data_IF_515107830472
#
_entry.id   IF_515107830472
#
_cell.length_a   1.000
_cell.length_b   1.000
_cell.length_c   1.000
_cell.angle_alpha   90.00
_cell.angle_beta   90.00
_cell.angle_gamma   90.00
#
_symmetry.space_group_name_H-M   'P 1'
#
loop_
_entity.id
_entity.type
_entity.pdbx_description
1 polymer ?
#
# COMPACT_ATOMS: atom_id res chain seq x y z
N UNK A 1 5.95 14.24 -5.87
CA UNK A 1 4.55 14.47 -6.40
C UNK A 1 4.27 15.04 -7.65
N UNK A 2 3.54 14.75 -8.73
CA UNK A 2 3.10 15.27 -10.11
C UNK A 2 1.93 15.24 -10.27
N UNK A 3 1.07 16.31 -9.80
CA UNK A 3 -0.25 16.57 -9.69
C UNK A 3 -1.30 16.19 -11.04
N UNK A 4 -0.53 16.76 -12.26
CA UNK A 4 -1.24 16.54 -13.53
C UNK A 4 -1.37 15.55 -13.92
N UNK A 5 -0.11 14.25 -13.47
CA UNK A 5 -0.01 12.67 -13.74
C UNK A 5 -1.03 11.91 -12.46
N UNK A 6 -1.30 12.66 -11.73
CA UNK A 6 -2.03 12.02 -10.76
C UNK A 6 -3.75 11.72 -11.17
N UNK A 7 -3.79 13.30 -11.87
CA UNK A 7 -5.08 13.55 -12.52
C UNK A 7 -5.29 12.72 -13.59
N UNK A 8 -4.53 12.99 -14.70
CA UNK A 8 -4.67 11.94 -16.23
C UNK A 8 -4.92 10.83 -15.61
N UNK A 9 -3.83 10.17 -14.95
CA UNK A 9 -4.03 8.83 -14.31
C UNK A 9 -5.50 8.28 -13.63
N UNK A 10 -6.12 9.43 -13.17
CA UNK A 10 -8.09 9.33 -12.55
C UNK A 10 -8.42 9.42 -13.93
N UNK A 11 -8.39 10.07 -14.75
CA UNK A 11 -9.07 10.34 -15.93
C UNK A 11 -8.70 9.12 -16.37
N UNK A 12 -8.22 8.36 -17.11
CA UNK A 12 -7.68 6.67 -17.56
C UNK A 12 -8.28 6.01 -17.02
N UNK A 13 -8.76 5.95 -14.93
CA UNK A 13 -9.08 4.51 -14.61
C UNK A 13 -10.59 4.78 -14.94
N UNK A 14 -10.89 5.87 -14.74
CA UNK A 14 -12.31 6.55 -15.13
C UNK A 14 -13.12 5.80 -16.40
N UNK A 15 -12.30 6.11 -17.14
CA UNK A 15 -12.54 5.34 -18.47
C UNK A 15 -12.29 4.03 -18.61
N UNK A 16 -11.82 3.72 -17.64
CA UNK A 16 -11.48 2.47 -18.21
C UNK A 16 -12.68 1.82 -17.15
N UNK A 17 -13.32 2.24 -16.73
CA UNK A 17 -14.79 1.37 -15.49
C UNK A 17 -13.70 0.22 -14.44
N UNK A 18 -15.16 -0.21 -13.55
CA UNK A 18 -14.46 -1.34 -12.56
C UNK A 18 -14.44 -2.40 -13.30
N UNK A 19 -15.00 -2.54 -14.16
CA UNK A 19 -15.12 -4.14 -14.69
C UNK A 19 -13.79 -4.58 -15.22
N UNK A 20 -12.88 -5.84 -15.01
CA UNK A 20 -11.77 -6.19 -15.31
C UNK A 20 -11.68 -7.95 -14.79
N UNK A 21 -10.63 -8.40 -15.56
CA UNK A 21 -10.39 -10.00 -14.92
C UNK A 21 -8.77 -9.79 -14.72
N UNK A 22 -8.38 -10.97 -13.53
CA UNK A 22 -6.96 -11.11 -13.78
C UNK A 22 -5.87 -9.52 -13.17
N UNK A 23 -4.85 -9.86 -14.11
CA UNK A 23 -3.96 -9.00 -13.70
C UNK A 23 -4.28 -7.65 -13.99
N UNK A 24 -5.25 -7.16 -14.91
CA UNK A 24 -6.03 -5.87 -15.27
C UNK A 24 -6.58 -5.30 -13.91
N UNK A 25 -7.23 -6.41 -13.66
CA UNK A 25 -8.52 -5.90 -11.89
C UNK A 25 -7.46 -5.91 -10.80
N UNK A 26 -5.95 -6.74 -10.75
CA UNK A 26 -4.93 -6.13 -9.82
C UNK A 26 -4.31 -4.72 -10.13
N UNK A 27 -3.85 -4.73 -11.17
CA UNK A 27 -3.33 -3.60 -11.76
C UNK A 27 -3.98 -2.30 -11.18
N UNK A 28 -5.60 -2.05 -11.44
CA UNK A 28 -6.62 -0.94 -11.31
C UNK A 28 -6.99 -0.47 -9.79
N UNK A 29 -6.29 -1.85 -8.63
CA UNK A 29 -6.75 -1.78 -7.27
C UNK A 29 -5.17 -1.21 -6.73
N UNK A 30 -4.46 -1.71 -7.62
CA UNK A 30 -2.93 -0.84 -7.03
C UNK A 30 -2.64 0.85 -7.42
N UNK A 31 -3.59 1.46 -9.00
CA UNK A 31 -3.41 2.45 -9.16
C UNK A 31 -4.35 3.48 -8.56
N UNK A 32 -5.15 3.14 -7.89
CA UNK A 32 -6.41 3.71 -7.21
C UNK A 32 -5.36 3.85 -5.34
N UNK A 33 -5.42 2.70 -5.27
CA UNK A 33 -4.22 2.59 -4.10
C UNK A 33 -3.01 3.95 -3.48
N UNK A 34 -2.88 4.27 -5.33
CA UNK A 34 -1.23 5.17 -5.56
C UNK A 34 -2.28 6.24 -5.43
N UNK A 35 -3.50 6.25 -5.75
CA UNK A 35 -4.16 7.93 -5.79
C UNK A 35 -4.75 8.14 -4.53
N UNK A 36 -4.90 7.04 -3.75
CA UNK A 36 -4.89 7.34 -1.95
C UNK A 36 -6.48 7.46 -1.91
N UNK A 37 -7.38 6.99 -2.99
CA UNK A 37 -8.84 6.44 -2.98
C UNK A 37 -8.99 5.00 -2.40
N UNK A 38 -8.83 5.37 -1.91
CA UNK A 38 -9.18 3.87 -0.15
C UNK A 38 -10.30 3.23 -0.69
N UNK A 39 -11.55 3.52 -0.76
CA UNK A 39 -12.73 3.26 -0.98
C UNK A 39 -13.03 2.46 -2.41
N UNK A 40 -12.47 3.57 -3.31
CA UNK A 40 -12.37 3.11 -4.58
C UNK A 40 -11.49 1.70 -5.14
N UNK A 41 -10.36 1.86 -4.29
CA UNK A 41 -9.21 0.30 -4.27
C UNK A 41 -10.11 -0.91 -3.94
N UNK A 42 -10.70 -0.63 -2.55
CA UNK A 42 -11.36 -1.35 -1.83
C UNK A 42 -13.18 -2.16 -2.80
N UNK A 43 -13.47 -1.50 -3.25
CA UNK A 43 -14.71 -1.53 -4.81
C UNK A 43 -14.32 -2.45 -5.49
N UNK A 44 -13.06 -2.43 -6.22
CA UNK A 44 -12.29 -3.67 -7.07
C UNK A 44 -11.68 -4.43 -6.34
N UNK A 45 -11.10 -4.60 -5.25
CA UNK A 45 -11.05 -5.96 -4.40
C UNK A 45 -12.17 -6.90 -4.06
N UNK A 46 -13.13 -6.09 -3.88
CA UNK A 46 -14.17 -7.26 -3.45
C UNK A 46 -14.63 -6.95 -5.12
N UNK A 47 -14.85 -6.52 -5.82
CA UNK A 47 -14.85 -6.97 -7.13
C UNK A 47 -14.02 -8.82 -7.84
N UNK A 48 -13.20 -8.09 -7.67
CA UNK A 48 -11.92 -9.42 -7.71
C UNK A 48 -12.73 -10.65 -7.06
N UNK A 49 -12.37 -10.37 -5.73
CA UNK A 49 -12.82 -11.31 -4.79
C UNK A 49 -14.12 -12.05 -4.90
N UNK A 50 -15.39 -11.73 -5.69
CA UNK A 50 -16.52 -11.81 -5.94
C UNK A 50 -16.42 -12.62 -7.33
N UNK A 51 -16.21 -11.56 -8.33
CA UNK A 51 -16.07 -12.07 -9.68
C UNK A 51 -15.06 -13.03 -10.41
N UNK A 52 -13.68 -12.63 -9.84
CA UNK A 52 -12.19 -12.71 -10.44
C UNK A 52 -11.89 -14.10 -9.62
N UNK A 53 -12.02 -14.62 -8.65
CA UNK A 53 -11.35 -15.33 -7.43
C UNK A 53 -12.40 -16.98 -7.31
N UNK A 54 -11.86 -18.15 -7.72
CA UNK A 54 -12.11 -19.22 -7.41
C UNK A 54 -12.53 -19.68 -6.24
N UNK A 55 -12.87 -21.00 -5.60
CA UNK A 55 -12.68 -21.00 -3.80
C UNK A 55 -11.52 -21.31 -3.59
N UNK A 56 -10.44 -21.46 -4.65
CA UNK A 56 -9.37 -21.92 -3.57
C UNK A 56 -8.40 -20.70 -3.98
N UNK A 57 -9.04 -19.65 -3.89
CA UNK A 57 -8.11 -18.39 -3.91
C UNK A 57 -7.71 -18.16 -5.70
N UNK A 58 -7.64 -18.51 -6.47
CA UNK A 58 -7.32 -18.54 -7.81
C UNK A 58 -7.92 -17.72 -8.55
N UNK A 59 -7.18 -17.22 -9.85
CA UNK A 59 -8.29 -16.06 -10.44
C UNK A 59 -8.65 -17.07 -11.44
N UNK A 60 -9.81 -16.23 -12.04
CA UNK A 60 -10.54 -16.90 -13.60
C UNK A 60 -10.27 -16.39 -14.48
N UNK A 61 -9.14 -15.64 -14.66
CA UNK A 61 -9.10 -15.35 -15.89
C UNK A 61 -7.99 -16.43 -16.88
N UNK A 62 -9.11 -16.69 -17.71
CA UNK A 62 -8.63 -17.22 -18.84
C UNK A 62 -8.08 -16.90 -20.13
N UNK A 63 -6.93 -17.98 -20.02
CA UNK A 63 -6.30 -18.96 -18.88
C UNK A 63 -6.05 -18.28 -17.36
N UNK A 64 -5.39 -18.79 -16.79
CA UNK A 64 -4.89 -18.37 -15.44
C UNK A 64 -4.07 -18.05 -15.62
N UNK A 65 -4.07 -16.69 -15.34
CA UNK A 65 -2.74 -16.00 -14.65
C UNK A 65 -2.66 -15.47 -13.27
N UNK A 66 -1.49 -15.92 -12.98
CA UNK A 66 -1.13 -15.43 -11.37
C UNK A 66 -1.19 -14.02 -11.28
N UNK A 67 -1.36 -13.41 -11.71
CA UNK A 67 -0.37 -12.18 -12.03
C UNK A 67 -1.91 -11.10 -11.33
N UNK A 68 -3.08 -11.93 -11.34
CA UNK A 68 -4.28 -11.12 -10.71
C UNK A 68 -4.21 -11.30 -9.23
N UNK A 69 -3.64 -12.90 -8.91
CA UNK A 69 -3.41 -13.01 -7.22
C UNK A 69 -2.65 -12.32 -6.86
N UNK A 70 -1.21 -12.02 -7.09
CA UNK A 70 -0.32 -10.85 -6.94
C UNK A 70 -0.28 -9.52 -7.26
N UNK A 71 -1.55 -9.23 -8.27
CA UNK A 71 -1.60 -8.04 -7.92
C UNK A 71 -2.57 -7.28 -7.31
N UNK A 72 -3.65 -8.33 -6.95
CA UNK A 72 -4.36 -8.36 -5.66
C UNK A 72 -4.14 -8.31 -4.35
N UNK A 73 -3.25 -9.09 -4.41
CA UNK A 73 -2.49 -9.05 -2.78
C UNK A 73 -1.55 -7.64 -2.68
N UNK A 74 -0.91 -7.08 -3.84
CA UNK A 74 -0.56 -6.02 -3.69
C UNK A 74 -0.69 -4.77 -3.85
N UNK A 75 -2.16 -4.69 -4.07
CA UNK A 75 -3.11 -3.58 -3.97
C UNK A 75 -3.09 -3.27 -2.62
N UNK A 76 -3.51 -4.20 -2.18
CA UNK A 76 -4.26 -4.47 -0.22
C UNK A 76 -2.76 -4.05 0.52
N UNK A 77 -1.56 -4.79 -0.08
CA UNK A 77 -0.43 -3.64 0.95
C UNK A 77 -0.61 -2.45 0.44
N UNK A 78 -0.48 -2.30 -0.67
CA UNK A 78 -0.47 -1.08 -1.16
C UNK A 78 -1.33 0.34 -0.75
N UNK A 79 -2.63 -0.55 -0.60
CA UNK A 79 -3.81 0.30 0.62
C UNK A 79 -3.06 0.91 1.53
N UNK A 80 -2.40 0.17 2.44
CA UNK A 80 -2.17 0.02 3.95
C UNK A 80 -0.83 0.40 3.94
N UNK A 81 0.41 0.29 3.27
CA UNK A 81 1.61 1.19 3.45
C UNK A 81 2.15 1.30 1.96
N UNK A 82 2.47 2.23 2.16
CA UNK A 82 3.32 2.46 0.50
C UNK A 82 4.70 2.73 0.79
N UNK A 83 5.99 2.44 -0.40
CA UNK A 83 7.28 2.75 -0.26
C UNK A 83 7.96 3.11 -1.41
N UNK A 84 8.56 4.06 -1.44
CA UNK A 84 9.46 4.48 -2.84
C UNK A 84 10.77 4.90 -2.15
N UNK A 85 11.54 5.53 -2.89
CA UNK A 85 12.99 5.48 -2.71
C UNK A 85 13.26 6.67 -3.16
N UNK A 86 13.81 7.49 -2.74
CA UNK A 86 14.49 9.19 -3.22
C UNK A 86 15.76 8.62 -3.86
N UNK A 87 16.39 9.21 -4.90
CA UNK A 87 18.12 8.51 -5.46
C UNK A 87 18.26 10.05 -6.00
N UNK A 88 17.62 11.59 -5.26
CA UNK A 88 18.10 12.82 -5.87
C UNK A 88 19.16 13.04 -4.97
N UNK A 89 19.23 12.45 -3.35
CA UNK A 89 20.24 12.72 -2.47
C UNK A 89 21.43 11.82 -2.99
N UNK A 90 22.56 12.56 -2.15
CA UNK A 90 23.97 11.88 -2.09
C UNK A 90 24.16 10.08 -1.59
N UNK A 91 22.93 9.83 -0.69
CA UNK A 91 22.32 8.41 -0.33
C UNK A 91 21.09 8.43 -0.86
N UNK A 92 20.14 7.40 -1.03
CA UNK A 92 19.13 6.94 -1.14
C UNK A 92 18.22 7.12 0.30
N UNK A 93 17.33 7.79 0.13
CA UNK A 93 16.02 8.08 0.87
C UNK A 93 14.90 7.59 0.65
N UNK A 94 14.45 6.35 1.93
CA UNK A 94 13.19 5.92 1.76
C UNK A 94 11.70 6.37 2.19
N UNK A 95 11.15 6.83 1.51
CA UNK A 95 9.58 7.37 1.92
C UNK A 95 8.98 6.29 2.19
N UNK A 96 8.61 5.79 2.99
CA UNK A 96 7.21 5.02 3.71
C UNK A 96 5.61 6.05 4.19
N UNK A 97 4.59 5.39 3.64
CA UNK A 97 3.48 6.11 3.74
C UNK A 97 2.69 5.23 4.35
N UNK A 98 2.05 5.48 5.76
CA UNK A 98 1.19 4.63 6.22
C UNK A 98 -0.21 4.89 6.10
N UNK A 99 -0.92 3.78 6.15
CA UNK A 99 -2.42 3.74 5.43
C UNK A 99 -2.58 5.25 4.74
N UNK A 100 -1.92 5.16 3.58
CA UNK A 100 -2.33 6.20 2.29
C UNK A 100 -3.91 5.95 1.61
N UNK A 101 -4.45 5.18 1.64
CA UNK A 101 -5.45 4.55 0.91
C UNK A 101 -6.48 3.84 2.09
N UNK A 102 -6.56 4.27 3.24
CA UNK A 102 -7.53 2.97 4.12
C UNK A 102 -9.10 2.81 3.47
N UNK A 103 -9.84 2.64 3.83
CA UNK A 103 -11.27 2.54 2.66
C UNK A 103 -11.98 2.41 4.27
N UNK A 104 -12.57 3.20 4.36
CA UNK A 104 -14.00 3.46 5.71
C UNK A 104 -13.97 2.16 6.22
N UNK A 105 -14.80 1.32 5.40
CA UNK A 105 -14.91 -0.36 6.34
C UNK A 105 -13.44 -0.72 7.07
N UNK A 106 -12.64 -0.34 6.87
CA UNK A 106 -11.17 -0.95 7.79
C UNK A 106 -10.98 -0.17 8.89
N UNK A 107 -11.89 0.36 9.59
CA UNK A 107 -11.56 1.46 10.96
C UNK A 107 -11.01 0.81 11.76
N UNK A 108 -10.70 -0.37 11.68
CA UNK A 108 -9.54 -1.31 12.72
C UNK A 108 -9.22 -2.71 11.96
N UNK A 109 -8.01 -2.57 12.03
CA UNK A 109 -7.05 -3.54 12.23
C UNK A 109 -5.42 -3.83 12.21
N UNK A 110 -5.02 -4.85 12.01
CA UNK A 110 -3.56 -5.02 12.48
C UNK A 110 -2.73 -5.44 11.18
N UNK A 111 -1.56 -5.45 11.07
CA UNK A 111 -0.73 -6.20 10.06
C UNK A 111 0.67 -6.41 10.28
N UNK A 112 0.84 -7.41 9.96
CA UNK A 112 2.66 -7.93 10.38
C UNK A 112 3.14 -8.19 9.36
N UNK A 113 4.68 -7.88 9.53
CA UNK A 113 5.43 -8.47 8.66
C UNK A 113 6.23 -7.56 6.80
N UNK A 114 5.34 -6.45 7.06
CA UNK A 114 5.20 -5.59 5.46
C UNK A 114 6.74 -5.69 5.28
N UNK A 115 6.98 -6.19 3.90
CA UNK A 115 8.73 -5.72 3.89
C UNK A 115 8.81 -4.72 2.60
N UNK A 116 9.29 -3.37 3.18
CA UNK A 116 9.69 -1.95 2.44
C UNK A 116 10.62 -2.03 1.90
N UNK A 117 10.77 -1.09 0.99
CA UNK A 117 12.22 -1.08 0.24
C UNK A 117 12.90 -0.53 1.46
N UNK A 118 14.40 -0.29 1.58
CA UNK A 118 15.14 -0.02 2.51
C UNK A 118 15.26 -1.39 2.71
N UNK A 119 15.29 -2.38 3.18
CA UNK A 119 15.18 -3.40 4.09
C UNK A 119 14.57 -3.33 5.43
N UNK A 120 13.22 -2.41 5.42
CA UNK A 120 12.46 -2.48 6.57
C UNK A 120 11.53 -3.74 6.66
N UNK A 121 10.77 -3.73 7.72
CA UNK A 121 9.71 -4.02 8.17
C UNK A 121 8.77 -4.19 9.05
N UNK A 122 7.55 -3.66 8.76
CA UNK A 122 6.74 -2.99 9.55
C UNK A 122 5.87 -3.80 10.45
N UNK A 123 5.38 -3.32 11.45
CA UNK A 123 3.90 -3.99 11.89
C UNK A 123 3.37 -2.72 12.61
N UNK A 124 1.72 -2.76 12.25
CA UNK A 124 0.84 -1.85 12.58
C UNK A 124 -0.29 -2.49 12.75
N UNK A 125 -1.22 -1.41 13.84
CA UNK A 125 -2.24 -1.69 14.43
C UNK A 125 -3.01 -0.49 14.22
N UNK A 126 -3.79 -0.46 13.78
CA UNK A 126 -4.76 0.72 13.67
C UNK A 126 -6.34 0.81 14.35
N UNK A 127 -6.81 1.33 15.21
CA UNK A 127 -8.17 1.31 15.68
C UNK A 127 -8.93 3.09 15.19
N UNK A 128 -10.16 2.88 15.14
CA UNK A 128 -10.74 4.43 14.43
C UNK A 128 -10.07 5.04 13.40
N UNK A 129 -9.28 4.15 12.46
CA UNK A 129 -8.39 4.68 11.14
C UNK A 129 -7.52 5.37 11.96
N UNK A 130 -7.24 5.63 13.07
CA UNK A 130 -5.78 5.84 13.72
C UNK A 130 -5.04 4.67 14.02
N UNK A 131 -3.29 4.92 13.78
CA UNK A 131 -2.28 3.88 14.26
C UNK A 131 -2.15 3.89 15.43
N UNK A 132 -2.53 2.95 16.36
CA UNK A 132 -2.26 3.04 17.32
C UNK A 132 -1.21 2.19 18.13
N UNK A 133 -0.59 1.34 17.03
CA UNK A 133 0.98 0.91 17.65
C UNK A 133 1.82 0.52 16.21
N UNK A 134 3.05 0.78 16.29
CA UNK A 134 3.57 0.78 14.94
C UNK A 134 5.10 0.23 15.66
N UNK A 135 5.80 -0.90 14.75
CA UNK A 135 7.15 -0.84 14.73
C UNK A 135 7.64 -1.22 13.54
N UNK A 136 9.13 -0.59 13.26
CA UNK A 136 9.82 -0.43 12.26
C UNK A 136 10.85 -1.03 12.70
N UNK A 137 11.36 -2.30 11.55
CA UNK A 137 12.79 -2.74 11.63
C UNK A 137 13.35 -2.49 10.87
N UNK A 138 14.70 -2.37 11.27
CA UNK A 138 16.02 -2.23 9.93
C UNK A 138 16.71 -3.03 9.58
N UNK A 139 16.90 -3.94 8.56
CA UNK A 139 17.68 -4.92 8.36
C UNK A 139 19.43 -4.32 7.97
N UNK A 140 18.94 -3.15 7.35
CA UNK A 140 20.31 -2.61 7.06
C UNK A 140 20.75 -0.99 7.99
N UNK A 141 21.41 0.16 7.95
CA UNK A 141 21.60 1.11 8.21
C UNK A 141 20.52 2.11 6.74
N UNK A 142 19.50 2.91 7.65
CA UNK A 142 18.61 3.43 6.29
C UNK A 142 18.08 4.98 6.90
N UNK A 143 18.56 6.47 5.94
CA UNK A 143 17.81 7.02 6.26
C UNK A 143 16.33 6.99 5.85
N UNK A 144 15.20 7.19 6.53
CA UNK A 144 13.97 6.87 6.32
C UNK A 144 12.73 8.34 6.51
N UNK A 145 12.32 8.62 5.67
CA UNK A 145 11.13 9.55 5.99
C UNK A 145 9.85 9.16 5.62
N UNK A 146 9.06 8.88 7.12
CA UNK A 146 7.66 8.20 7.79
C UNK A 146 6.53 9.49 7.14
N UNK A 147 5.52 9.14 6.43
CA UNK A 147 4.46 10.05 6.10
C UNK A 147 2.76 9.24 6.93
N UNK A 148 2.54 10.37 7.77
CA UNK A 148 1.07 9.62 8.32
C UNK A 148 0.65 10.87 8.74
N UNK A 149 -1.00 10.71 8.02
CA UNK A 149 -1.72 12.00 8.65
C UNK A 149 -1.00 13.30 8.32
N UNK A 150 -0.61 13.73 6.96
CA UNK A 150 0.34 14.36 6.42
C UNK A 150 1.23 15.06 6.87
N UNK A 151 1.90 14.54 7.97
CA UNK A 151 2.55 14.70 8.49
C UNK A 151 4.09 13.79 8.32
N UNK A 152 5.26 14.19 8.28
CA UNK A 152 6.28 13.65 7.81
C UNK A 152 7.49 13.59 8.62
N UNK A 153 8.44 12.81 8.98
CA UNK A 153 9.75 12.62 10.02
C UNK A 153 10.54 11.79 9.51
N UNK A 154 11.63 12.63 9.54
CA UNK A 154 12.97 12.11 9.12
C UNK A 154 13.19 11.45 10.85
N UNK A 155 13.84 10.27 9.87
CA UNK A 155 14.80 9.31 11.05
C UNK A 155 15.76 9.04 10.39
N UNK A 156 16.83 8.28 10.87
CA UNK A 156 18.31 7.18 10.67
C UNK A 156 17.88 6.13 12.00
N UNK A 157 17.92 4.89 10.69
CA UNK A 157 18.12 3.68 11.62
C UNK A 157 19.72 2.94 11.72
N UNK A 158 19.44 2.14 12.65
CA UNK A 158 20.94 1.66 12.48
C UNK A 158 20.19 -0.06 12.24
N UNK A 159 21.23 -1.15 11.28
CA UNK A 159 20.79 -2.54 11.11
C UNK A 159 20.47 -3.03 12.38
N UNK A 160 19.98 -3.62 12.59
CA UNK A 160 18.59 -4.32 13.84
C UNK A 160 18.27 -3.31 14.55
N UNK A 161 18.06 -2.47 14.41
CA UNK A 161 17.09 -1.02 15.54
C UNK A 161 15.41 -1.06 14.69
N UNK A 162 15.06 -1.07 16.08
CA UNK A 162 13.14 -1.42 15.87
C UNK A 162 13.15 0.24 16.51
N UNK A 163 12.25 0.60 15.80
CA UNK A 163 11.50 2.15 16.17
C UNK A 163 9.99 1.48 16.83
N UNK A 164 9.51 1.37 17.73
CA UNK A 164 7.97 1.44 18.59
C UNK A 164 7.18 2.49 18.88
N UNK A 165 6.55 2.63 18.49
CA UNK A 165 5.37 3.92 18.56
C UNK A 165 3.88 3.38 19.09
N UNK A 166 3.25 3.97 20.45
CA UNK A 166 2.41 3.41 21.69
C UNK A 166 0.98 4.15 21.00
N UNK A 167 1.31 5.06 19.51
CA UNK A 167 0.16 6.06 19.56
C UNK A 167 1.16 6.97 18.69
N UNK A 168 0.32 7.08 17.15
CA UNK A 168 0.84 8.55 16.53
C UNK A 168 -0.52 9.00 16.30
N UNK A 169 -0.18 9.89 17.46
CA UNK A 169 -1.43 11.65 17.13
C UNK A 169 -0.73 12.59 16.07
#
# INVERSE_FOLDING_TARGET
>A
ATPDLAKASRVVLEHRGDGATGWSMGWKINQWARLQDGNHAYLLVRNLLKNGTLNNLWDTHPPFQIDGNFGGTAGVCEMLVQSSVDMTAKKPVYNIHLLPALPDVWANGEIKGIRTRGGLTIDMKWENKLVTSLQIKAATDVDVNITYNNKSSKMKLRKGGIIKISSCK
#
